data_IF_099143115708
#
_entry.id   IF_099143115708
#
_cell.length_a   1.000
_cell.length_b   1.000
_cell.length_c   1.000
_cell.angle_alpha   90.00
_cell.angle_beta   90.00
_cell.angle_gamma   90.00
#
_symmetry.space_group_name_H-M   'P 1'
#
loop_
_entity.id
_entity.type
_entity.pdbx_description
1 polymer ?
#
# COMPACT_ATOMS: atom_id res chain seq x y z
N UNK A 1 9.25 -0.16 -9.92
CA UNK A 1 8.04 0.05 -9.03
C UNK A 1 7.89 -1.56 -8.21
N UNK A 2 7.59 -1.43 -7.15
CA UNK A 2 7.34 -2.76 -6.40
C UNK A 2 5.99 -2.68 -6.45
N UNK A 3 5.24 -3.98 -7.09
CA UNK A 3 3.71 -3.96 -7.00
C UNK A 3 4.39 -5.22 -5.38
N UNK A 4 2.70 -5.38 -4.53
CA UNK A 4 2.86 -6.04 -3.94
C UNK A 4 1.42 -6.52 -3.87
N UNK A 5 1.07 -8.27 -3.81
CA UNK A 5 0.23 -9.17 -4.23
C UNK A 5 0.32 -10.25 -2.62
N UNK A 6 1.45 -10.50 -2.23
CA UNK A 6 1.34 -11.75 -1.29
C UNK A 6 0.54 -11.05 0.41
N UNK A 7 0.55 -12.08 1.00
CA UNK A 7 0.58 -11.90 2.27
C UNK A 7 1.60 -11.22 3.17
N UNK A 8 2.66 -12.35 2.35
CA UNK A 8 3.82 -11.98 3.05
C UNK A 8 3.93 -10.65 2.86
N UNK A 9 4.76 -9.54 1.70
CA UNK A 9 4.35 -8.46 1.26
C UNK A 9 3.88 -7.41 2.20
N UNK A 10 2.36 -7.60 2.60
CA UNK A 10 1.35 -6.97 3.26
C UNK A 10 1.64 -7.24 4.72
N UNK A 11 1.97 -8.57 5.11
CA UNK A 11 2.91 -8.45 6.58
C UNK A 11 3.90 -7.80 6.51
N UNK A 12 4.72 -7.63 6.07
CA UNK A 12 6.27 -6.60 5.90
C UNK A 12 5.90 -5.11 5.77
N UNK A 13 4.88 -5.23 5.06
CA UNK A 13 4.77 -3.36 4.99
C UNK A 13 4.04 -3.16 5.96
N UNK A 14 3.27 -4.05 6.94
CA UNK A 14 2.95 -3.20 8.43
C UNK A 14 3.70 -3.19 9.10
N UNK A 15 5.04 -4.60 9.63
CA UNK A 15 5.83 -4.50 10.37
C UNK A 15 6.80 -3.58 10.13
N UNK A 16 7.19 -2.99 8.75
CA UNK A 16 7.87 -1.68 9.24
C UNK A 16 7.50 -0.34 8.56
N UNK A 17 5.88 -0.31 8.49
CA UNK A 17 5.54 0.97 8.57
C UNK A 17 5.67 1.16 7.12
N UNK A 18 5.60 0.47 6.25
CA UNK A 18 5.70 0.93 4.78
C UNK A 18 4.61 1.67 4.04
N UNK A 19 4.56 3.22 3.70
CA UNK A 19 3.93 3.57 3.10
C UNK A 19 2.95 2.71 1.60
N UNK A 20 2.14 2.59 1.38
CA UNK A 20 1.63 1.99 -0.07
C UNK A 20 0.64 2.85 -0.86
N UNK A 21 0.45 2.80 -1.79
CA UNK A 21 -0.28 3.59 -2.78
C UNK A 21 -1.06 2.39 -3.41
N UNK A 22 -2.23 2.67 -3.73
CA UNK A 22 -3.53 2.05 -3.72
C UNK A 22 -4.00 2.43 -5.54
N UNK A 23 -3.82 1.36 -6.69
CA UNK A 23 -3.95 1.59 -7.88
C UNK A 23 -5.54 0.94 -8.40
N UNK A 24 -6.17 1.90 -9.55
CA UNK A 24 -7.07 1.00 -9.70
C UNK A 24 -7.18 1.58 -11.36
N UNK A 25 -7.12 0.54 -12.41
CA UNK A 25 -7.19 0.96 -13.50
C UNK A 25 -6.07 2.26 -14.31
N UNK A 26 -4.77 2.09 -13.27
CA UNK A 26 -3.43 3.04 -13.44
C UNK A 26 -3.95 4.22 -12.48
N UNK A 27 -5.04 4.13 -11.56
CA UNK A 27 -5.05 5.85 -11.28
C UNK A 27 -4.63 5.13 -9.98
N UNK A 28 -4.46 6.45 -8.70
CA UNK A 28 -4.19 6.22 -7.27
C UNK A 28 -5.72 6.60 -6.67
N UNK A 29 -6.17 5.37 -5.96
CA UNK A 29 -7.25 5.44 -5.43
C UNK A 29 -7.41 5.34 -3.82
N UNK A 30 -6.16 5.13 -3.51
CA UNK A 30 -5.73 5.55 -2.18
C UNK A 30 -4.28 5.51 -1.62
N UNK A 31 -3.99 5.78 -0.36
CA UNK A 31 -2.67 5.20 -0.27
C UNK A 31 -2.46 5.12 1.59
N UNK A 32 -1.71 4.99 2.36
CA UNK A 32 -1.05 5.17 3.93
C UNK A 32 -0.33 3.69 4.29
N UNK A 33 -0.78 3.37 5.01
CA UNK A 33 -0.13 2.49 6.38
C UNK A 33 -1.22 1.51 5.65
N UNK A 34 -0.56 -0.07 6.27
CA UNK A 34 -1.84 -0.99 6.09
C UNK A 34 -1.99 -1.63 7.34
N UNK A 35 -3.23 -1.04 7.76
CA UNK A 35 -3.86 -1.79 8.69
C UNK A 35 -4.13 -2.74 8.94
N UNK A 36 -4.58 -4.06 7.94
CA UNK A 36 -5.21 -4.62 8.07
C UNK A 36 -5.41 -5.42 6.84
N UNK A 37 -5.19 -7.03 6.65
CA UNK A 37 -6.04 -7.31 5.44
C UNK A 37 -6.45 -8.58 5.54
N UNK A 38 -6.93 -9.31 4.80
CA UNK A 38 -7.47 -10.50 4.27
C UNK A 38 -7.21 -11.11 3.33
N UNK A 39 -7.91 -12.08 2.83
CA UNK A 39 -7.88 -12.57 1.14
C UNK A 39 -8.51 -11.98 0.66
N UNK A 40 -9.58 -11.09 0.94
CA UNK A 40 -10.33 -10.68 0.14
C UNK A 40 -9.98 -9.26 -0.09
N UNK A 41 -9.49 -8.23 0.78
CA UNK A 41 -9.27 -6.82 1.24
C UNK A 41 -8.22 -6.88 1.48
N UNK A 42 -7.66 -5.39 1.49
CA UNK A 42 -6.74 -5.01 2.48
C UNK A 42 -7.31 -3.46 2.87
N UNK A 43 -7.17 -3.20 4.25
CA UNK A 43 -7.03 -1.75 4.75
C UNK A 43 -6.15 -0.76 4.45
N UNK A 44 -6.33 0.24 4.00
CA UNK A 44 -4.83 0.72 3.72
C UNK A 44 -5.49 2.30 4.02
N UNK A 45 -4.47 3.02 4.78
CA UNK A 45 -4.95 4.40 5.28
C UNK A 45 -6.34 3.99 6.48
N UNK A 46 -7.50 4.81 5.99
CA UNK A 46 -9.24 4.58 6.26
C UNK A 46 -9.83 4.24 5.15
N UNK A 47 -8.95 4.06 3.95
CA UNK A 47 -10.01 2.71 3.38
C UNK A 47 -9.89 1.12 2.95
N UNK A 48 -11.06 0.22 2.38
CA UNK A 48 -10.36 -0.44 2.46
C UNK A 48 -10.68 -0.92 0.79
N UNK A 49 -10.08 -1.70 0.46
CA UNK A 49 -9.55 -2.24 -0.88
C UNK A 49 -10.15 -3.05 -1.55
N UNK A 50 -10.38 -3.77 -2.63
CA UNK A 50 -10.31 -5.21 -2.80
C UNK A 50 -9.28 -5.41 -3.25
N UNK A 51 -8.52 -6.92 -2.86
CA UNK A 51 -6.99 -7.14 -3.57
C UNK A 51 -7.26 -7.48 -4.62
N UNK A 52 -8.59 -8.28 -5.65
CA UNK A 52 -8.25 -8.66 -6.78
C UNK A 52 -8.50 -7.58 -7.65
N UNK A 53 -9.43 -6.43 -7.52
CA UNK A 53 -9.60 -5.14 -8.41
C UNK A 53 -8.12 -4.05 -8.44
N UNK A 54 -7.55 -4.39 -7.57
CA UNK A 54 -6.62 -2.94 -7.08
C UNK A 54 -5.12 -3.35 -7.14
N UNK A 55 -4.43 -2.51 -7.54
CA UNK A 55 -3.01 -3.27 -7.34
C UNK A 55 -2.24 -1.98 -6.14
N UNK A 56 -1.69 -3.09 -5.60
CA UNK A 56 -1.04 -2.69 -4.64
C UNK A 56 0.59 -2.32 -4.64
N UNK A 57 0.94 -1.26 -4.48
CA UNK A 57 2.41 -0.08 -4.76
C UNK A 57 3.01 0.28 -3.36
N UNK A 58 4.50 -0.28 -3.37
CA UNK A 58 5.21 0.10 -2.08
C UNK A 58 5.67 1.98 -2.80
N UNK A 59 5.19 2.55 -2.03
CA UNK A 59 5.87 3.81 -1.98
C UNK A 59 7.18 4.11 -1.25
N UNK A 60 7.65 5.26 -1.95
CA UNK A 60 9.01 5.27 -1.56
C UNK A 60 8.50 6.18 0.01
N UNK A 61 9.40 5.94 1.01
CA UNK A 61 9.28 6.93 2.27
C UNK A 61 8.95 8.81 1.50
N UNK A 62 8.34 9.69 2.34
CA UNK A 62 8.49 10.78 1.62
C UNK A 62 9.52 11.29 2.14
N UNK A 63 10.38 11.84 0.98
CA UNK A 63 11.70 12.45 1.16
C UNK A 63 11.55 13.64 1.78
N UNK A 64 12.13 13.95 3.34
CA UNK A 64 12.30 15.44 3.62
C UNK A 64 13.39 15.99 2.72
N UNK A 65 13.26 16.95 2.02
CA UNK A 65 14.50 17.49 1.29
C UNK A 65 15.13 17.94 2.81
N UNK A 66 16.34 17.81 2.13
CA UNK A 66 17.15 18.03 3.29
C UNK A 66 18.19 19.60 2.23
N UNK A 67 17.71 20.39 3.14
CA UNK A 67 18.69 21.35 2.35
C UNK A 67 19.38 21.84 3.14
N UNK A 68 19.43 21.03 3.28
CA UNK A 68 20.20 21.62 3.67
C UNK A 68 20.72 21.99 3.67
#
# INVERSE_FOLDING_TARGET
>A
MDIIYRDADFTNAMLFGTYIMVLMDGKMIGGGLVEEFDEIEVKVGQGRFLRNSSTFVLAPPPQCPTNM
#
